data_IF_065291045994
#
_entry.id   IF_065291045994
#
_cell.length_a   1.000
_cell.length_b   1.000
_cell.length_c   1.000
_cell.angle_alpha   90.00
_cell.angle_beta   90.00
_cell.angle_gamma   90.00
#
_symmetry.space_group_name_H-M   'P 1'
#
loop_
_entity.id
_entity.type
_entity.pdbx_description
1 polymer ?
#
# COMPACT_ATOMS: atom_id res chain seq x y z
N UNK A 1 -9.96 -23.71 37.38
CA UNK A 1 -10.88 -23.88 35.96
C UNK A 1 -11.60 -22.78 35.83
N UNK A 2 -11.53 -22.94 34.42
CA UNK A 2 -12.12 -21.13 33.84
C UNK A 2 -13.69 -21.61 34.38
N UNK A 3 -14.13 -20.14 34.47
CA UNK A 3 -15.49 -20.68 35.02
C UNK A 3 -16.84 -19.53 34.55
N UNK A 4 -16.45 -18.24 33.50
CA UNK A 4 -16.74 -17.38 33.12
C UNK A 4 -16.92 -17.86 31.53
N UNK A 5 -17.83 -17.19 31.11
CA UNK A 5 -18.20 -16.79 29.56
C UNK A 5 -16.65 -15.96 29.01
N UNK A 6 -16.12 -14.88 29.87
CA UNK A 6 -15.12 -14.00 29.17
C UNK A 6 -13.94 -14.88 29.45
N UNK A 7 -13.87 -16.09 29.99
CA UNK A 7 -12.40 -17.03 30.49
C UNK A 7 -12.37 -18.31 28.83
N UNK A 8 -13.27 -17.67 28.48
CA UNK A 8 -13.60 -18.48 26.59
C UNK A 8 -13.69 -17.91 25.91
N UNK A 9 -14.74 -16.66 25.61
CA UNK A 9 -14.93 -15.72 24.53
C UNK A 9 -14.00 -14.84 24.95
N UNK A 10 -12.94 -14.27 23.80
CA UNK A 10 -12.44 -12.80 23.45
C UNK A 10 -13.30 -11.90 22.37
N UNK A 11 -13.36 -10.79 22.44
CA UNK A 11 -13.64 -10.06 21.64
C UNK A 11 -12.32 -9.66 21.25
N UNK A 12 -11.90 -10.18 19.94
CA UNK A 12 -10.99 -9.88 18.67
C UNK A 12 -11.15 -8.00 18.47
N UNK A 13 -10.16 -7.23 18.68
CA UNK A 13 -9.89 -6.31 18.79
C UNK A 13 -10.07 -6.11 17.00
N UNK A 14 -11.26 -6.28 16.45
CA UNK A 14 -11.87 -5.91 15.37
C UNK A 14 -11.58 -4.36 15.06
N UNK A 15 -11.23 -3.98 13.46
CA UNK A 15 -11.45 -2.63 13.46
C UNK A 15 -12.30 -2.86 11.99
N UNK A 16 -13.24 -2.48 12.43
CA UNK A 16 -14.64 -2.50 10.90
C UNK A 16 -14.08 -1.76 9.95
N UNK A 17 -13.27 -0.59 9.68
CA UNK A 17 -13.02 0.14 8.58
C UNK A 17 -11.40 0.31 8.44
N UNK A 18 -10.51 -0.30 7.30
CA UNK A 18 -9.20 -0.39 7.09
C UNK A 18 -8.94 0.78 6.68
N UNK A 19 -7.87 1.81 7.88
CA UNK A 19 -7.24 2.85 7.48
C UNK A 19 -5.74 2.85 7.32
N UNK A 20 -5.46 3.18 5.98
CA UNK A 20 -4.26 2.78 5.05
C UNK A 20 -3.28 3.92 6.16
N UNK A 21 -3.61 4.60 6.60
CA UNK A 21 -2.62 6.02 7.56
C UNK A 21 -2.38 5.21 8.81
N UNK A 22 -3.28 4.59 9.47
CA UNK A 22 -3.77 4.07 10.96
C UNK A 22 -3.54 2.58 11.08
N UNK A 23 -2.25 1.69 10.30
CA UNK A 23 -2.64 0.87 10.84
C UNK A 23 -1.98 0.20 11.95
N UNK A 24 -2.36 -0.89 12.36
CA UNK A 24 -1.91 -1.54 13.32
C UNK A 24 -0.77 -3.10 12.81
N UNK A 25 0.15 -2.89 13.54
CA UNK A 25 1.35 -3.59 12.64
C UNK A 25 0.58 -5.02 12.63
N UNK A 26 0.68 -5.59 11.51
CA UNK A 26 0.15 -7.04 10.68
C UNK A 26 -1.21 -6.96 10.30
N UNK A 27 -1.59 -5.86 10.20
CA UNK A 27 -3.06 -6.23 10.62
C UNK A 27 -3.53 -6.43 8.70
N UNK A 28 -2.39 -5.82 7.89
CA UNK A 28 -2.74 -6.24 6.18
C UNK A 28 -2.60 -7.61 6.40
N UNK A 29 -1.66 -8.45 7.05
CA UNK A 29 -1.77 -9.57 6.68
C UNK A 29 -3.24 -10.86 6.42
N UNK A 30 -4.32 -9.95 7.45
CA UNK A 30 -5.41 -10.56 7.68
C UNK A 30 -6.08 -10.64 6.43
N UNK A 31 -6.08 -9.85 5.07
CA UNK A 31 -6.60 -9.81 4.10
C UNK A 31 -6.34 -11.37 3.46
N UNK A 32 -7.81 -12.07 2.86
CA UNK A 32 -8.16 -12.74 2.29
C UNK A 32 -7.55 -12.34 0.55
N UNK A 33 -7.18 -12.99 -0.06
CA UNK A 33 -6.67 -12.82 -1.25
C UNK A 33 -7.64 -13.19 -1.99
N UNK A 34 -8.39 -12.74 -2.90
CA UNK A 34 -9.46 -13.18 -3.93
C UNK A 34 -9.09 -13.14 -5.14
N UNK A 35 -9.86 -13.82 -5.89
CA UNK A 35 -9.18 -13.98 -7.67
C UNK A 35 -9.62 -12.35 -8.32
N UNK A 36 -10.13 -11.26 -7.85
CA UNK A 36 -10.17 -9.92 -7.98
C UNK A 36 -8.93 -9.47 -7.77
N UNK A 37 -8.27 -9.48 -6.16
CA UNK A 37 -7.16 -9.39 -5.66
C UNK A 37 -6.41 -9.56 -6.62
N UNK A 38 -6.16 -10.90 -7.15
CA UNK A 38 -4.93 -11.41 -8.00
C UNK A 38 -4.84 -10.44 -9.23
N UNK A 39 -6.21 -10.55 -10.30
CA UNK A 39 -5.90 -9.51 -11.02
C UNK A 39 -5.12 -8.01 -10.86
N UNK A 40 -5.88 -7.57 -9.96
CA UNK A 40 -5.44 -6.18 -9.51
C UNK A 40 -3.84 -6.40 -9.31
N UNK A 41 -3.56 -6.87 -8.38
CA UNK A 41 -1.95 -7.21 -8.19
C UNK A 41 -0.87 -7.41 -9.29
N UNK A 42 -1.75 -8.42 -10.18
CA UNK A 42 -1.16 -8.57 -11.57
C UNK A 42 -1.30 -7.38 -12.31
N UNK A 43 -1.85 -6.68 -12.50
CA UNK A 43 -2.06 -4.96 -13.23
C UNK A 43 -1.25 -4.10 -12.64
N UNK A 44 -1.16 -3.80 -11.26
CA UNK A 44 -0.37 -3.13 -10.30
C UNK A 44 0.86 -3.63 -10.71
N UNK A 45 1.26 -5.06 -10.86
CA UNK A 45 3.00 -5.00 -10.79
C UNK A 45 3.41 -4.75 -12.62
N UNK A 46 2.20 -5.25 -13.52
CA UNK A 46 2.42 -5.14 -14.84
C UNK A 46 2.75 -3.27 -15.39
N UNK A 47 2.27 -2.68 -14.58
CA UNK A 47 1.99 -1.08 -14.55
C UNK A 47 3.51 -0.49 -13.82
N UNK A 48 4.07 -0.85 -12.80
CA UNK A 48 5.11 -0.76 -12.38
C UNK A 48 6.23 -1.06 -13.25
N UNK A 49 6.08 -2.43 -13.18
CA UNK A 49 7.40 -2.72 -13.97
C UNK A 49 7.58 -2.86 -15.32
N UNK A 50 6.91 -2.81 -16.35
CA UNK A 50 6.64 -3.03 -17.66
C UNK A 50 7.69 -1.94 -18.51
N UNK A 51 8.64 -2.02 -19.08
CA UNK A 51 9.03 -0.79 -20.06
C UNK A 51 8.41 -0.20 -21.09
N UNK A 52 7.28 -1.11 -21.63
CA UNK A 52 6.39 -0.48 -22.55
C UNK A 52 5.18 1.18 -21.62
N UNK A 53 5.49 2.19 -22.04
CA UNK A 53 4.26 3.13 -22.01
C UNK A 53 2.91 3.03 -21.51
N UNK A 54 2.46 2.12 -22.82
CA UNK A 54 1.30 1.74 -22.71
C UNK A 54 0.56 1.10 -22.06
N UNK A 55 1.57 0.00 -20.87
CA UNK A 55 1.59 -0.47 -19.85
C UNK A 55 1.20 0.15 -18.96
N UNK A 56 2.18 1.12 -18.65
CA UNK A 56 2.37 2.06 -17.48
C UNK A 56 1.11 2.96 -17.39
N UNK A 57 -0.10 2.27 -16.69
CA UNK A 57 -1.15 3.38 -16.63
C UNK A 57 -1.67 3.31 -14.93
N UNK A 58 -2.41 4.18 -14.80
CA UNK A 58 -3.10 4.47 -13.48
C UNK A 58 -3.72 3.50 -13.23
N UNK A 59 -4.27 2.96 -11.75
CA UNK A 59 -5.04 1.78 -11.55
C UNK A 59 -6.22 2.18 -10.65
N UNK A 60 -7.30 2.63 -11.06
CA UNK A 60 -8.50 2.61 -10.40
C UNK A 60 -9.62 1.29 -9.65
N UNK A 61 -9.92 1.40 -8.29
CA UNK A 61 -9.85 0.18 -7.84
C UNK A 61 -11.63 1.43 -7.42
N UNK A 62 -12.60 0.23 -7.96
CA UNK A 62 -14.32 0.47 -7.65
C UNK A 62 -14.98 -0.32 -6.74
N UNK A 63 -15.58 0.07 -6.03
CA UNK A 63 -17.09 -0.63 -5.31
C UNK A 63 -17.25 -0.29 -4.48
N UNK A 64 -18.33 -1.26 -3.65
CA UNK A 64 -19.32 -0.73 -2.50
C UNK A 64 -18.58 -0.06 -1.43
N UNK A 65 -18.79 0.70 -0.54
CA UNK A 65 -18.47 0.49 0.82
C UNK A 65 -18.00 -0.56 1.82
N UNK A 66 -17.34 -0.68 2.32
CA UNK A 66 -16.97 -1.81 3.02
C UNK A 66 -16.57 -2.81 2.90
N UNK A 67 -15.81 -2.80 1.13
CA UNK A 67 -15.83 -4.59 0.68
C UNK A 67 -14.07 -4.26 0.41
N UNK A 68 -13.68 -3.82 1.24
CA UNK A 68 -11.94 -3.90 1.19
C UNK A 68 -11.00 -3.34 0.41
N UNK A 69 -11.73 -2.23 -0.38
CA UNK A 69 -10.56 -1.44 -1.44
C UNK A 69 -9.29 -0.68 -0.73
N UNK A 70 -9.34 -0.27 0.50
CA UNK A 70 -8.41 0.00 1.13
C UNK A 70 -7.48 -0.62 1.74
N UNK A 71 -7.75 -2.03 1.81
CA UNK A 71 -7.26 -3.10 2.43
C UNK A 71 -6.49 -3.72 1.28
N UNK A 72 -7.13 -3.90 0.56
CA UNK A 72 -6.40 -4.22 -0.98
C UNK A 72 -5.21 -3.50 -1.10
N UNK A 73 -5.52 -2.40 -1.69
CA UNK A 73 -4.16 -1.22 -1.62
C UNK A 73 -3.85 -1.41 -0.94
N UNK A 74 -3.47 -1.34 0.59
CA UNK A 74 -3.04 -1.55 1.46
C UNK A 74 -2.17 -2.91 1.25
N UNK A 75 -2.52 -3.77 0.91
CA UNK A 75 -1.52 -4.88 1.04
C UNK A 75 -0.85 -5.08 -0.75
N UNK A 76 -1.04 -4.51 -1.31
CA UNK A 76 -0.27 -4.18 -2.64
C UNK A 76 0.99 -3.19 -2.34
N UNK A 77 0.97 -2.27 -1.68
CA UNK A 77 1.72 -1.46 -0.92
C UNK A 77 2.34 -2.34 -0.06
N UNK A 78 2.46 -2.77 0.97
CA UNK A 78 2.91 -3.97 1.75
C UNK A 78 4.29 -4.43 1.00
N UNK A 79 3.15 -5.35 0.40
CA UNK A 79 3.32 -6.75 -0.82
C UNK A 79 5.31 -6.25 -1.59
N UNK A 80 5.05 -4.72 -2.01
CA UNK A 80 6.09 -3.91 -2.62
C UNK A 80 6.71 -2.72 -2.04
N UNK A 81 6.90 -3.17 -0.65
CA UNK A 81 7.69 -1.86 0.37
C UNK A 81 8.00 -2.12 1.49
N UNK A 82 7.25 -3.52 2.01
CA UNK A 82 8.38 -3.98 2.90
C UNK A 82 8.98 -4.87 2.88
N UNK A 83 10.16 -5.10 4.24
CA UNK A 83 11.05 -6.32 3.96
C UNK A 83 10.52 -7.77 3.31
N UNK A 84 11.37 -8.41 2.84
CA UNK A 84 10.79 -9.19 2.39
C UNK A 84 10.69 -10.26 2.92
N UNK A 85 11.54 -10.34 4.38
CA UNK A 85 10.94 -11.58 5.53
C UNK A 85 9.31 -11.33 6.19
N UNK A 86 9.42 -10.31 5.95
CA UNK A 86 7.29 -9.42 6.78
C UNK A 86 6.18 -10.33 5.28
N UNK A 87 6.62 -9.98 4.20
CA UNK A 87 5.87 -10.75 3.49
C UNK A 87 5.84 -12.03 2.84
N UNK A 88 6.98 -12.21 3.19
CA UNK A 88 7.02 -14.01 2.84
C UNK A 88 5.84 -14.40 2.94
N UNK A 89 5.84 -14.68 4.28
CA UNK A 89 4.38 -15.64 4.24
C UNK A 89 3.14 -15.40 4.03
N UNK A 90 2.71 -13.94 3.54
CA UNK A 90 1.50 -13.64 2.67
C UNK A 90 1.49 -14.29 1.77
N UNK A 91 2.62 -13.66 0.93
CA UNK A 91 2.94 -14.27 -0.62
C UNK A 91 2.62 -15.98 -0.40
N UNK A 92 2.94 -16.65 0.31
CA UNK A 92 2.83 -18.15 0.26
C UNK A 92 0.93 -18.42 -0.03
N UNK A 93 0.14 -17.28 0.68
CA UNK A 93 -1.50 -17.74 0.64
C UNK A 93 -1.74 -17.24 -0.63
N UNK A 94 -0.95 -16.29 -1.72
CA UNK A 94 -1.73 -16.26 -2.97
C UNK A 94 -1.59 -17.55 -3.91
N UNK A 95 -2.76 -17.91 -3.98
CA UNK A 95 -3.64 -19.05 -5.08
C UNK A 95 -2.75 -18.80 -6.09
N UNK A 96 -2.28 -18.55 -6.98
CA UNK A 96 -2.05 -18.22 -8.39
C UNK A 96 -0.43 -18.58 -8.36
N UNK A 97 0.48 -19.60 -8.70
CA UNK A 97 1.29 -19.63 -8.84
C UNK A 97 2.53 -18.61 -9.81
N UNK A 98 1.83 -18.50 -11.01
CA UNK A 98 2.37 -17.55 -11.58
C UNK A 98 2.92 -16.11 -10.89
N UNK A 99 1.59 -15.76 -10.57
CA UNK A 99 1.88 -14.53 -9.73
C UNK A 99 2.37 -14.05 -8.59
N UNK A 100 2.78 -15.38 -7.82
CA UNK A 100 3.40 -15.95 -6.78
C UNK A 100 5.03 -15.63 -6.89
N UNK A 101 5.22 -16.22 -8.18
CA UNK A 101 6.78 -16.19 -8.67
C UNK A 101 7.00 -14.96 -9.26
N UNK A 102 6.46 -14.67 -9.73
CA UNK A 102 6.39 -13.07 -10.55
C UNK A 102 7.05 -12.01 -8.83
N UNK A 103 5.76 -11.85 -7.91
CA UNK A 103 6.34 -11.50 -6.31
C UNK A 103 7.46 -11.31 -6.26
N UNK A 104 7.92 -12.79 -5.81
CA UNK A 104 9.08 -13.18 -5.44
C UNK A 104 10.43 -12.58 -6.02
N UNK A 105 9.87 -13.19 -7.53
CA UNK A 105 11.21 -12.32 -8.13
C UNK A 105 11.54 -10.72 -8.05
N UNK A 106 9.93 -10.26 -8.33
CA UNK A 106 10.56 -8.70 -8.21
C UNK A 106 10.99 -8.02 -6.78
N UNK A 107 10.42 -9.15 -5.47
CA UNK A 107 10.93 -8.27 -4.34
C UNK A 107 12.44 -8.67 -3.81
N UNK A 108 13.11 -10.09 -4.39
CA UNK A 108 14.35 -10.20 -4.57
C UNK A 108 15.19 -9.41 -4.96
N UNK A 109 14.55 -9.07 -6.39
CA UNK A 109 15.20 -7.86 -7.15
C UNK A 109 15.70 -6.15 -7.00
N UNK A 110 14.24 -5.88 -6.17
CA UNK A 110 14.40 -4.28 -6.07
C UNK A 110 12.77 -4.07 -4.87
N UNK A 111 13.27 -3.16 -4.17
CA UNK A 111 12.62 -2.63 -3.61
C UNK A 111 11.51 -1.55 -3.83
N UNK A 112 10.66 -0.97 -3.80
CA UNK A 112 9.63 0.59 -4.07
C UNK A 112 9.64 0.93 -2.94
N UNK A 113 9.29 2.59 -2.97
CA UNK A 113 9.31 2.75 -1.64
C UNK A 113 7.48 3.56 -2.08
N UNK A 114 6.65 3.78 -1.42
CA UNK A 114 5.40 3.83 -1.26
C UNK A 114 5.39 5.30 -0.69
N UNK A 115 4.58 6.18 -1.88
CA UNK A 115 3.82 7.61 -0.97
C UNK A 115 2.21 7.45 -0.65
N UNK A 116 2.21 7.50 0.71
CA UNK A 116 0.57 7.23 0.59
C UNK A 116 -0.55 8.39 0.87
N UNK A 117 -1.29 8.78 0.00
CA UNK A 117 -2.27 10.18 0.25
C UNK A 117 -3.53 9.75 0.59
N UNK A 118 -3.98 10.13 1.50
CA UNK A 118 -5.50 10.24 1.86
C UNK A 118 -5.80 11.60 2.37
N UNK A 119 -6.94 11.86 2.11
CA UNK A 119 -7.81 13.12 1.96
C UNK A 119 -6.84 14.37 1.26
N UNK A 120 -7.23 14.44 0.33
CA UNK A 120 -6.79 15.14 -0.54
C UNK A 120 -7.82 16.60 -0.17
N UNK A 121 -8.16 17.33 0.82
CA UNK A 121 -8.27 18.27 1.40
C UNK A 121 -7.95 19.26 0.58
N UNK A 122 -8.67 20.22 -0.15
CA UNK A 122 -8.29 21.45 -0.84
C UNK A 122 -7.43 20.87 -2.49
N UNK A 123 -7.61 19.97 -2.76
CA UNK A 123 -6.98 19.95 -4.67
C UNK A 123 -7.87 19.81 -5.44
N UNK A 124 -8.61 21.14 -5.18
CA UNK A 124 -9.93 21.31 -6.69
C UNK A 124 -8.86 21.58 -7.46
N UNK A 125 -7.64 22.19 -7.90
CA UNK A 125 -6.64 22.52 -8.94
C UNK A 125 -5.71 21.38 -8.98
N UNK A 126 -4.79 22.19 -9.94
CA UNK A 126 -3.68 20.92 -10.45
C UNK A 126 -2.68 21.72 -9.69
N UNK A 127 -2.41 22.84 -9.47
CA UNK A 127 -0.92 23.66 -8.64
C UNK A 127 -1.10 23.09 -7.18
N UNK A 128 -2.24 23.09 -6.37
CA UNK A 128 -2.73 22.58 -5.57
C UNK A 128 -2.60 20.99 -5.12
N UNK A 129 -2.74 19.95 -5.81
CA UNK A 129 -2.33 18.75 -6.02
C UNK A 129 -1.21 18.78 -6.07
N UNK A 130 -0.46 19.45 -6.98
CA UNK A 130 1.01 18.99 -7.21
C UNK A 130 1.78 19.13 -5.78
N UNK A 131 1.40 20.63 -5.28
CA UNK A 131 1.72 21.36 -3.54
C UNK A 131 1.66 20.22 -2.38
N UNK A 132 0.64 19.02 -2.81
CA UNK A 132 0.17 18.71 -1.81
C UNK A 132 1.01 17.14 -1.91
N UNK A 133 1.34 16.28 -3.27
CA UNK A 133 2.16 15.82 -3.52
C UNK A 133 3.36 16.01 -3.19
N UNK A 134 3.89 16.78 -3.32
CA UNK A 134 5.15 17.39 -2.73
C UNK A 134 5.37 17.34 -1.76
N UNK A 135 4.45 17.79 -0.69
CA UNK A 135 4.44 17.77 0.58
C UNK A 135 4.65 16.23 1.31
N UNK A 136 3.86 15.45 0.61
CA UNK A 136 3.65 14.03 0.96
C UNK A 136 5.00 13.22 0.83
N UNK A 137 5.61 13.77 -0.34
CA UNK A 137 7.34 13.10 -1.00
C UNK A 137 7.96 13.07 -0.10
N UNK A 138 7.92 14.55 0.26
CA UNK A 138 9.17 14.95 1.11
C UNK A 138 8.92 14.37 2.85
N UNK A 139 7.22 14.53 3.05
CA UNK A 139 7.11 13.96 4.51
C UNK A 139 7.51 12.25 4.50
N UNK A 140 7.35 11.53 3.59
CA UNK A 140 7.43 10.17 3.80
C UNK A 140 9.12 9.66 3.44
N UNK A 141 9.43 10.90 2.47
CA UNK A 141 11.38 10.52 2.03
C UNK A 141 11.99 11.11 3.31
N UNK A 142 11.30 12.08 4.59
CA UNK A 142 12.41 12.55 5.35
C UNK A 142 12.09 11.50 6.95
N UNK A 143 11.10 10.62 7.20
CA UNK A 143 10.97 9.51 7.92
C UNK A 143 11.96 8.05 7.26
N UNK A 144 12.37 8.04 6.61
CA UNK A 144 13.38 7.29 5.83
C UNK A 144 14.80 7.33 5.83
N UNK A 145 15.11 8.93 5.28
CA UNK A 145 16.66 9.52 5.17
C UNK A 145 16.07 10.63 5.79
N UNK A 146 16.44 11.34 6.88
CA UNK A 146 16.56 12.30 7.26
C UNK A 146 17.11 13.73 6.62
N UNK A 147 18.26 13.19 6.33
CA UNK A 147 18.96 13.99 5.97
C UNK A 147 19.25 14.36 4.24
N UNK A 148 17.99 13.82 3.67
CA UNK A 148 17.90 13.35 2.34
C UNK A 148 17.06 14.70 1.52
N UNK A 149 17.81 15.94 1.39
CA UNK A 149 17.38 17.31 0.78
C UNK A 149 16.49 17.37 -0.32
N UNK A 150 15.03 17.38 -0.77
CA UNK A 150 15.07 17.64 -1.40
C UNK A 150 14.23 19.22 -2.18
N UNK A 151 15.46 19.54 -3.32
CA UNK A 151 14.43 20.76 -4.00
C UNK A 151 13.15 21.25 -3.99
N UNK A 152 12.96 21.66 -3.42
CA UNK A 152 10.98 21.76 -3.29
C UNK A 152 10.78 23.14 -4.51
N UNK A 153 9.71 23.34 -4.71
CA UNK A 153 8.95 24.26 -6.10
C UNK A 153 9.10 25.42 -5.45
N UNK A 154 9.20 25.90 -3.77
CA UNK A 154 9.36 26.70 -3.10
C UNK A 154 10.26 27.50 -3.05
N UNK A 155 11.89 26.14 -2.69
CA UNK A 155 13.10 26.72 -2.95
C UNK A 155 13.68 26.94 -3.81
N UNK A 156 13.22 26.85 -5.56
CA UNK A 156 13.02 26.91 -6.81
C UNK A 156 12.37 28.31 -7.17
N UNK A 157 11.25 29.29 -6.40
CA UNK A 157 10.82 29.84 -6.53
C UNK A 157 11.77 31.20 -5.60
N UNK A 158 12.60 30.97 -4.59
CA UNK A 158 13.20 32.10 -3.89
C UNK A 158 14.57 32.30 -4.29
N UNK A 159 14.95 31.24 -5.26
CA UNK A 159 16.24 31.37 -5.52
C UNK A 159 16.57 32.15 -7.38
#
# INVERSE_FOLDING_TARGET
MATKYSDFIHLQNFLPVYDILEEGVSSWQSFIPTAQFNEMLQRSLTAITSSEISKRRSIWVRGTFGTGKSHASAVVKHLLCDDFDSIKTYIENINDPALKSQVRNLRQNKRYFAVTLKGVQQAYDIPRFTLSLQREVSKAVKAVVPDFVVNSDFTAAIN
#
